data_IF_345007540414
#
_entry.id   IF_345007540414
#
_cell.length_a   1.000
_cell.length_b   1.000
_cell.length_c   1.000
_cell.angle_alpha   90.00
_cell.angle_beta   90.00
_cell.angle_gamma   90.00
#
_symmetry.space_group_name_H-M   'P 1'
#
loop_
_entity.id
_entity.type
_entity.pdbx_description
1 polymer ?
#
# COMPACT_ATOMS: atom_id res chain seq x y z
N UNK A 1 -49.68 36.12 1.85
CA UNK A 1 -49.49 36.36 0.60
C UNK A 1 -48.08 36.37 0.06
N UNK A 2 -46.96 35.85 -0.35
CA UNK A 2 -45.88 36.40 -0.88
C UNK A 2 -44.98 35.12 -1.82
N UNK A 3 -45.69 35.84 -2.94
CA UNK A 3 -44.89 34.51 -3.94
C UNK A 3 -43.45 34.76 -4.15
N UNK A 4 -42.85 33.76 -3.99
CA UNK A 4 -41.58 33.39 -4.56
C UNK A 4 -41.29 32.97 -5.70
N UNK A 5 -40.15 33.51 -6.90
CA UNK A 5 -40.54 33.15 -8.26
C UNK A 5 -39.11 31.64 -8.06
N UNK A 6 -39.80 30.65 -8.58
CA UNK A 6 -39.43 29.27 -9.15
C UNK A 6 -38.52 29.38 -10.21
N UNK A 7 -37.18 29.62 -10.39
CA UNK A 7 -36.39 29.79 -11.88
C UNK A 7 -35.21 27.98 -11.60
N UNK A 8 -35.60 27.31 -12.45
CA UNK A 8 -34.43 26.10 -11.90
C UNK A 8 -33.39 26.15 -12.34
N UNK A 9 -32.66 25.85 -11.46
CA UNK A 9 -30.91 26.10 -11.81
C UNK A 9 -30.59 24.80 -12.60
N UNK A 10 -30.25 25.24 -13.40
CA UNK A 10 -29.86 23.93 -14.70
C UNK A 10 -28.39 23.59 -14.46
N UNK A 11 -27.69 22.44 -14.13
CA UNK A 11 -26.30 22.17 -13.90
C UNK A 11 -25.62 22.48 -14.83
N UNK A 12 -24.38 23.37 -14.44
CA UNK A 12 -23.88 23.64 -15.72
C UNK A 12 -22.85 22.51 -15.55
N UNK A 13 -22.77 21.93 -17.63
CA UNK A 13 -22.10 20.37 -17.39
C UNK A 13 -20.66 20.74 -17.95
N UNK A 14 -19.85 21.69 -17.27
CA UNK A 14 -18.48 21.85 -18.31
C UNK A 14 -17.87 20.76 -18.10
N UNK A 15 -17.98 20.05 -19.07
CA UNK A 15 -16.89 18.84 -19.54
C UNK A 15 -15.57 19.15 -18.92
N UNK A 16 -15.14 18.19 -18.60
CA UNK A 16 -13.95 17.24 -18.32
C UNK A 16 -13.25 16.79 -19.34
N UNK A 17 -13.30 17.17 -20.64
CA UNK A 17 -13.01 16.02 -21.77
C UNK A 17 -11.17 15.67 -21.41
N UNK A 18 -11.24 14.60 -20.97
CA UNK A 18 -9.81 13.72 -21.13
C UNK A 18 -9.75 13.86 -22.37
N UNK A 19 -8.97 14.79 -23.06
CA UNK A 19 -8.38 14.31 -24.51
C UNK A 19 -6.68 13.13 -24.28
N UNK A 20 -7.15 12.03 -23.65
CA UNK A 20 -6.31 11.16 -24.40
C UNK A 20 -5.48 11.57 -25.38
N UNK A 21 -3.80 11.82 -25.70
CA UNK A 21 -3.45 11.54 -27.25
C UNK A 21 -3.35 10.25 -27.69
N UNK A 22 -4.39 9.46 -28.68
CA UNK A 22 -3.88 8.31 -29.01
C UNK A 22 -2.71 8.01 -30.01
N UNK A 23 -2.01 7.56 -29.37
CA UNK A 23 -0.78 7.43 -29.64
C UNK A 23 -0.85 6.22 -30.50
N UNK A 24 -0.20 6.74 -32.13
CA UNK A 24 -0.80 5.26 -33.04
C UNK A 24 0.11 4.39 -32.91
N UNK A 25 -0.61 3.04 -32.24
CA UNK A 25 0.10 1.55 -32.07
C UNK A 25 0.69 1.39 -33.53
N UNK A 26 2.16 1.31 -33.54
CA UNK A 26 3.37 0.83 -34.92
C UNK A 26 2.58 -0.73 -34.55
N UNK A 27 2.38 -1.11 -35.64
CA UNK A 27 2.33 -2.84 -35.65
C UNK A 27 4.33 -3.61 -35.21
N UNK A 28 3.60 -4.02 -34.33
CA UNK A 28 5.50 -4.74 -33.29
C UNK A 28 5.79 -5.58 -34.55
N UNK A 29 7.23 -5.43 -34.86
CA UNK A 29 7.61 -6.60 -35.67
C UNK A 29 8.01 -7.94 -35.68
N UNK A 30 7.61 -8.96 -36.31
CA UNK A 30 7.34 -10.07 -36.45
C UNK A 30 8.44 -11.11 -36.24
N UNK A 31 9.09 -12.06 -35.04
CA UNK A 31 10.29 -12.72 -34.96
C UNK A 31 10.31 -13.02 -36.25
N UNK A 32 12.27 -12.96 -36.34
CA UNK A 32 12.73 -13.64 -37.77
C UNK A 32 12.85 -14.98 -37.60
N UNK A 33 12.70 -15.68 -38.97
CA UNK A 33 12.36 -17.10 -39.25
C UNK A 33 13.01 -17.71 -39.46
N UNK A 34 13.39 -19.31 -38.58
CA UNK A 34 14.61 -19.68 -38.10
C UNK A 34 15.26 -20.16 -38.87
N UNK A 35 16.52 -20.81 -39.66
CA UNK A 35 16.58 -20.92 -40.48
C UNK A 35 17.18 -22.62 -40.66
N UNK A 36 16.46 -23.64 -41.57
CA UNK A 36 16.63 -24.60 -41.65
C UNK A 36 17.89 -25.20 -41.71
N UNK A 37 18.84 -25.81 -40.48
CA UNK A 37 20.21 -26.73 -40.71
C UNK A 37 19.58 -27.86 -41.11
N UNK A 38 20.34 -28.26 -42.56
CA UNK A 38 21.11 -29.63 -42.87
C UNK A 38 22.13 -30.48 -41.95
N UNK A 39 21.38 -31.30 -41.79
CA UNK A 39 22.14 -32.78 -41.08
C UNK A 39 23.47 -32.75 -42.10
N UNK A 40 24.72 -32.78 -41.92
CA UNK A 40 25.64 -33.52 -42.38
C UNK A 40 26.21 -33.86 -41.24
N UNK A 41 26.65 -35.55 -40.79
CA UNK A 41 27.62 -35.93 -40.37
C UNK A 41 28.03 -36.03 -39.25
N UNK A 42 28.20 -36.51 -38.18
CA UNK A 42 29.22 -36.82 -37.00
C UNK A 42 30.28 -37.12 -37.61
N UNK A 43 31.58 -37.45 -36.11
CA UNK A 43 32.55 -37.83 -36.21
C UNK A 43 33.97 -36.74 -36.26
N UNK A 44 34.99 -36.87 -34.79
CA UNK A 44 35.23 -37.62 -33.76
C UNK A 44 35.44 -36.83 -32.79
N UNK A 45 36.45 -37.57 -31.68
CA UNK A 45 37.10 -37.41 -30.43
C UNK A 45 36.44 -36.52 -29.30
N UNK A 46 36.32 -37.86 -28.38
CA UNK A 46 37.11 -38.66 -27.59
C UNK A 46 37.50 -38.08 -26.30
N UNK A 47 37.41 -38.76 -25.45
CA UNK A 47 37.32 -38.21 -23.63
C UNK A 47 37.24 -36.69 -23.21
N UNK A 48 37.00 -35.61 -24.00
CA UNK A 48 36.71 -34.76 -23.44
C UNK A 48 34.63 -34.23 -23.10
N UNK A 49 34.42 -34.76 -23.90
CA UNK A 49 32.43 -34.95 -23.86
C UNK A 49 32.72 -35.71 -22.86
N UNK A 50 32.65 -36.74 -22.31
CA UNK A 50 32.50 -37.59 -21.00
C UNK A 50 32.54 -36.93 -19.75
N UNK A 51 33.35 -35.52 -20.36
CA UNK A 51 33.50 -34.90 -18.63
C UNK A 51 32.40 -33.89 -18.53
N UNK A 52 32.50 -33.21 -19.90
CA UNK A 52 31.72 -32.04 -19.97
C UNK A 52 30.10 -32.42 -19.85
N UNK A 53 29.62 -33.56 -20.21
CA UNK A 53 28.09 -34.36 -19.95
C UNK A 53 28.26 -34.68 -18.38
N UNK A 54 29.38 -35.62 -17.94
CA UNK A 54 28.99 -35.38 -16.56
C UNK A 54 28.90 -34.25 -15.44
N UNK A 55 29.70 -33.14 -15.96
CA UNK A 55 29.79 -31.82 -15.35
C UNK A 55 28.47 -31.02 -15.49
N UNK A 56 27.60 -31.45 -16.66
CA UNK A 56 26.57 -31.17 -16.97
C UNK A 56 25.52 -31.66 -16.21
N UNK A 57 25.49 -33.30 -15.95
CA UNK A 57 25.12 -33.95 -15.35
C UNK A 57 24.77 -33.42 -13.32
N UNK A 58 26.20 -33.33 -13.13
CA UNK A 58 26.47 -33.43 -11.83
C UNK A 58 26.07 -31.76 -11.35
N UNK A 59 25.82 -30.68 -12.21
CA UNK A 59 25.07 -29.31 -12.19
C UNK A 59 24.46 -29.21 -12.36
N UNK A 60 23.31 -29.99 -12.48
CA UNK A 60 21.99 -30.58 -12.93
C UNK A 60 21.39 -31.10 -12.11
N UNK A 61 21.62 -32.02 -11.56
CA UNK A 61 21.83 -33.23 -10.19
C UNK A 61 21.84 -31.81 -8.62
N UNK A 62 22.91 -30.73 -9.17
CA UNK A 62 23.22 -29.86 -7.31
C UNK A 62 22.04 -28.72 -7.54
N UNK A 63 21.87 -28.00 -8.84
CA UNK A 63 20.72 -27.39 -8.96
C UNK A 63 19.68 -27.75 -9.05
N UNK A 64 19.37 -28.86 -9.22
CA UNK A 64 18.01 -29.94 -8.88
C UNK A 64 17.46 -30.19 -7.74
N UNK A 65 18.59 -30.35 -6.98
CA UNK A 65 18.94 -30.81 -5.62
C UNK A 65 18.18 -29.30 -4.81
N UNK A 66 19.03 -28.13 -5.51
CA UNK A 66 18.41 -27.01 -4.05
C UNK A 66 17.48 -26.53 -4.86
N UNK A 67 16.59 -26.58 -6.12
CA UNK A 67 15.65 -26.34 -6.84
C UNK A 67 14.47 -27.57 -5.61
N UNK A 68 14.61 -28.72 -6.02
CA UNK A 68 13.75 -29.58 -5.18
C UNK A 68 13.57 -29.27 -3.60
N UNK A 69 14.64 -28.83 -2.95
CA UNK A 69 14.38 -28.53 -1.56
C UNK A 69 13.65 -27.12 -1.22
N UNK A 70 13.92 -26.16 -2.52
CA UNK A 70 12.77 -24.79 -1.89
C UNK A 70 11.87 -25.47 -2.48
N UNK A 71 11.20 -26.24 -3.34
CA UNK A 71 9.70 -26.64 -3.60
C UNK A 71 9.11 -27.35 -2.93
N UNK A 72 10.23 -28.63 -2.40
CA UNK A 72 9.45 -29.47 -1.24
C UNK A 72 9.95 -29.22 0.52
N UNK A 73 10.50 -27.83 0.41
CA UNK A 73 10.12 -27.14 1.68
C UNK A 73 10.20 -25.77 1.50
N UNK A 74 9.10 -24.76 1.20
CA UNK A 74 8.76 -23.62 1.65
C UNK A 74 9.50 -23.31 2.56
N UNK A 75 10.19 -22.11 2.74
CA UNK A 75 10.42 -21.75 3.71
C UNK A 75 9.17 -21.59 5.24
N UNK A 76 9.21 -22.72 5.93
CA UNK A 76 8.69 -23.04 7.30
C UNK A 76 8.17 -21.77 7.92
N UNK A 77 8.11 -20.32 7.81
CA UNK A 77 8.39 -19.44 8.91
C UNK A 77 7.83 -19.92 10.05
N UNK A 78 8.63 -20.47 11.04
CA UNK A 78 8.10 -20.85 12.20
C UNK A 78 7.72 -19.71 12.89
N UNK A 79 6.41 -19.14 13.29
CA UNK A 79 6.01 -18.79 13.90
C UNK A 79 5.61 -19.00 15.51
N UNK A 80 7.30 -19.05 15.79
CA UNK A 80 7.17 -19.51 17.35
C UNK A 80 6.50 -18.94 18.21
N UNK A 81 5.38 -19.14 18.92
CA UNK A 81 4.54 -18.50 19.81
C UNK A 81 4.66 -16.52 20.25
N UNK A 82 4.88 -16.20 18.98
CA UNK A 82 5.12 -15.06 19.57
C UNK A 82 4.67 -13.75 20.10
N UNK A 83 4.85 -13.10 21.23
CA UNK A 83 3.88 -12.26 22.08
C UNK A 83 3.60 -11.47 21.04
N UNK A 84 2.51 -10.77 20.57
CA UNK A 84 2.08 -9.84 19.76
C UNK A 84 3.32 -8.62 19.68
N UNK A 85 3.40 -8.23 18.31
CA UNK A 85 4.44 -7.25 17.83
C UNK A 85 4.19 -6.09 18.82
N UNK A 86 4.60 -5.24 19.81
CA UNK A 86 4.15 -4.34 20.20
C UNK A 86 5.39 -2.89 19.72
N UNK A 87 3.95 -2.25 18.49
CA UNK A 87 4.48 -1.15 17.92
C UNK A 87 4.92 -0.35 18.77
N UNK A 88 4.22 -0.24 19.75
CA UNK A 88 4.52 0.93 20.94
C UNK A 88 6.14 0.95 21.40
N UNK A 89 6.66 -0.59 21.21
CA UNK A 89 8.38 -0.49 21.74
C UNK A 89 9.24 0.29 20.93
N UNK A 90 9.97 1.22 21.65
CA UNK A 90 10.72 1.85 20.45
C UNK A 90 10.19 3.29 20.15
N UNK A 91 8.48 3.33 20.29
CA UNK A 91 8.29 4.92 19.99
C UNK A 91 9.08 5.72 21.04
N UNK A 92 9.87 6.82 20.26
CA UNK A 92 10.21 7.49 20.76
C UNK A 92 9.25 8.24 21.61
N UNK A 93 9.52 9.42 22.68
CA UNK A 93 8.87 10.09 23.78
C UNK A 93 9.15 11.73 23.28
N UNK A 94 9.56 11.94 21.84
CA UNK A 94 9.00 13.26 21.17
C UNK A 94 9.38 12.92 19.89
N UNK A 95 8.58 13.99 19.10
CA UNK A 95 8.37 14.03 17.44
C UNK A 95 10.16 14.36 16.75
N UNK A 96 10.79 13.76 15.98
CA UNK A 96 12.29 14.53 15.85
C UNK A 96 11.96 15.49 14.48
N UNK A 97 10.53 15.75 14.03
CA UNK A 97 10.44 16.69 12.83
C UNK A 97 9.51 18.44 13.56
N UNK A 98 9.76 19.37 13.54
CA UNK A 98 9.36 20.22 13.98
C UNK A 98 7.29 20.50 12.73
N UNK A 99 7.56 19.58 11.69
CA UNK A 99 6.10 19.73 10.83
C UNK A 99 6.31 18.87 10.05
N UNK A 100 5.28 17.96 9.98
CA UNK A 100 4.17 16.71 9.55
C UNK A 100 3.08 16.97 8.69
N UNK A 101 4.36 17.57 7.27
CA UNK A 101 3.39 17.29 5.95
C UNK A 101 2.85 16.18 5.46
N UNK A 102 1.90 15.79 5.16
CA UNK A 102 1.55 14.59 4.74
C UNK A 102 1.20 14.52 3.48
N UNK A 103 1.42 15.70 2.20
CA UNK A 103 2.04 15.53 0.98
C UNK A 103 3.61 15.36 0.90
N UNK A 104 4.08 14.72 0.21
CA UNK A 104 5.32 14.17 0.16
C UNK A 104 5.80 12.87 -0.75
N UNK A 105 7.06 13.04 -0.96
CA UNK A 105 7.56 11.65 -2.06
C UNK A 105 7.64 10.86 -0.66
N UNK A 106 7.01 9.11 -1.58
CA UNK A 106 7.34 8.02 -0.17
C UNK A 106 8.75 7.80 0.55
N UNK A 107 8.55 7.66 2.05
CA UNK A 107 9.42 7.98 2.80
C UNK A 107 9.58 6.19 3.27
N UNK A 108 8.80 5.22 3.03
CA UNK A 108 8.43 4.03 3.34
C UNK A 108 8.27 3.08 2.08
N UNK A 109 8.66 1.79 1.78
CA UNK A 109 8.51 0.89 0.60
C UNK A 109 7.43 0.10 1.22
N UNK A 110 6.88 -0.53 0.00
CA UNK A 110 5.58 -1.50 -0.15
C UNK A 110 5.70 -2.33 0.48
N UNK A 111 6.83 -3.34 0.14
CA UNK A 111 8.00 -4.36 1.09
C UNK A 111 7.68 -4.12 2.71
N UNK A 112 8.18 -3.06 3.22
CA UNK A 112 8.22 -2.52 4.48
C UNK A 112 6.83 -2.48 4.63
N UNK A 113 5.71 -2.21 4.12
CA UNK A 113 4.33 -1.67 4.52
C UNK A 113 4.11 -3.15 4.97
N UNK A 114 4.06 -3.92 4.38
CA UNK A 114 4.13 -5.15 4.23
C UNK A 114 4.42 -6.32 5.87
N UNK A 115 5.94 -5.43 6.08
CA UNK A 115 6.44 -6.47 6.89
C UNK A 115 5.43 -5.89 8.46
N UNK A 116 5.00 -4.44 8.23
CA UNK A 116 4.37 -3.90 9.39
C UNK A 116 2.93 -4.52 9.08
N UNK A 117 2.66 -4.54 8.76
CA UNK A 117 1.26 -5.32 8.95
C UNK A 117 1.41 -6.63 9.17
N UNK A 118 2.30 -7.46 8.82
CA UNK A 118 2.28 -9.09 8.94
C UNK A 118 2.63 -9.33 10.34
N UNK A 119 3.96 -8.51 10.80
CA UNK A 119 4.37 -8.43 12.28
C UNK A 119 3.07 -8.19 13.10
N UNK A 120 2.01 -7.60 13.17
CA UNK A 120 1.21 -7.46 13.79
C UNK A 120 0.00 -8.19 13.27
N UNK A 121 0.07 -9.11 12.88
CA UNK A 121 -1.00 -10.24 12.48
C UNK A 121 -2.22 -9.14 11.98
N UNK A 122 -1.97 -8.52 10.73
CA UNK A 122 -3.16 -7.23 10.90
C UNK A 122 -3.91 -8.10 9.54
N UNK A 123 -5.19 -8.07 9.44
CA UNK A 123 -6.19 -8.31 8.48
C UNK A 123 -5.95 -8.10 6.97
N UNK A 124 -5.23 -6.93 6.99
CA UNK A 124 -4.95 -6.61 5.54
C UNK A 124 -3.36 -6.94 5.36
N UNK A 125 -2.82 -7.96 5.71
CA UNK A 125 -1.86 -8.46 5.72
C UNK A 125 -1.43 -8.99 3.94
N UNK A 126 -0.37 -8.76 3.24
CA UNK A 126 0.16 -8.42 1.84
C UNK A 126 -0.54 -7.49 0.90
N UNK A 127 -1.02 -6.57 1.36
CA UNK A 127 -1.67 -5.22 0.75
C UNK A 127 -0.80 -4.13 1.11
N UNK A 128 0.62 -3.76 1.04
CA UNK A 128 1.49 -2.92 1.72
C UNK A 128 1.90 -2.19 -0.18
N UNK A 129 1.83 -3.27 -1.15
CA UNK A 129 1.40 -2.87 -2.74
C UNK A 129 0.47 -2.07 -3.33
N UNK A 130 -0.51 -1.90 -2.57
CA UNK A 130 -1.61 -1.11 -3.08
C UNK A 130 -1.88 -0.03 -2.07
N UNK A 131 -1.32 -0.45 -0.80
CA UNK A 131 -1.20 1.10 0.01
C UNK A 131 -0.10 2.05 0.02
N UNK A 132 0.79 1.14 -0.39
CA UNK A 132 2.12 2.62 -1.03
C UNK A 132 1.18 2.96 -2.86
N UNK A 133 1.06 2.24 -2.98
CA UNK A 133 0.64 2.92 -4.91
C UNK A 133 -0.55 3.74 -4.67
N UNK A 134 -1.06 3.69 -3.63
CA UNK A 134 -2.10 5.02 -3.34
C UNK A 134 -1.62 6.22 -2.64
N UNK A 135 -1.01 5.79 -1.98
CA UNK A 135 0.25 7.24 -1.66
C UNK A 135 0.65 7.83 -2.43
N UNK A 136 1.90 7.34 -3.44
CA UNK A 136 2.22 7.50 -4.53
C UNK A 136 0.69 8.27 -5.62
N UNK A 137 0.20 7.98 -5.69
CA UNK A 137 -1.14 8.19 -6.72
C UNK A 137 -1.84 9.54 -6.20
N UNK A 138 -1.78 9.67 -5.19
CA UNK A 138 -2.26 10.54 -4.17
C UNK A 138 -1.16 11.69 -3.74
N UNK A 139 0.02 11.39 -4.12
CA UNK A 139 1.18 12.44 -3.79
C UNK A 139 1.08 12.32 -1.89
N UNK A 140 0.29 11.46 -1.47
CA UNK A 140 1.00 11.15 0.14
C UNK A 140 1.92 10.31 0.80
N UNK A 141 2.69 10.97 1.35
CA UNK A 141 4.00 9.92 2.05
C UNK A 141 2.79 8.85 2.77
N UNK A 142 2.87 7.09 2.29
CA UNK A 142 2.24 6.22 2.94
C UNK A 142 2.92 5.86 4.43
N UNK A 143 3.51 6.36 4.70
CA UNK A 143 3.78 6.33 6.87
C UNK A 143 2.96 7.31 7.70
N UNK A 144 2.16 8.38 6.88
CA UNK A 144 1.18 8.65 7.47
C UNK A 144 -0.48 7.90 7.25
N UNK A 145 -0.59 7.20 6.10
CA UNK A 145 -1.92 6.51 6.19
C UNK A 145 -1.55 4.81 6.76
N UNK A 146 -0.61 4.72 6.94
CA UNK A 146 0.20 3.28 8.24
C UNK A 146 0.02 3.81 9.37
N UNK A 147 -0.04 5.52 9.67
CA UNK A 147 0.09 5.81 11.17
C UNK A 147 -1.58 5.70 11.95
N UNK A 148 -2.04 6.63 10.51
CA UNK A 148 -3.58 6.46 11.12
C UNK A 148 -3.86 5.23 10.97
N UNK A 149 -3.90 4.62 10.24
CA UNK A 149 -4.47 2.77 10.35
C UNK A 149 -3.92 2.12 11.99
N UNK A 150 -2.75 2.23 12.16
CA UNK A 150 -2.25 1.67 13.55
C UNK A 150 -3.27 2.44 14.85
N UNK A 151 -3.62 3.89 14.65
CA UNK A 151 -4.51 4.22 15.28
C UNK A 151 -5.63 4.38 15.84
N UNK A 152 -6.53 4.32 14.34
CA UNK A 152 -7.85 3.74 13.96
C UNK A 152 -8.22 2.79 14.45
N UNK A 153 -7.50 1.41 14.38
CA UNK A 153 -7.93 -0.10 14.35
C UNK A 153 -6.72 -0.93 14.59
N UNK A 154 -5.32 -0.26 15.16
CA UNK A 154 -4.71 -1.30 15.28
C UNK A 154 -4.76 -2.19 13.81
N UNK A 155 -4.60 -1.41 12.90
CA UNK A 155 -4.34 -2.08 11.39
C UNK A 155 -5.26 -3.25 10.90
N UNK A 156 -6.54 -2.64 11.45
CA UNK A 156 -7.77 -3.33 11.21
C UNK A 156 -8.33 -4.31 11.78
N UNK A 157 -7.21 -4.16 13.65
CA UNK A 157 -7.96 -5.41 14.38
C UNK A 157 -8.70 -5.41 14.88
N UNK A 158 -9.54 -3.88 15.29
CA UNK A 158 -10.65 -3.76 16.59
C UNK A 158 -11.37 -2.41 15.91
N UNK A 159 -12.87 -2.93 16.37
CA UNK A 159 -13.38 -2.03 16.35
C UNK A 159 -14.45 -2.08 15.25
N UNK A 160 -14.97 -0.94 14.56
CA UNK A 160 -16.24 -1.47 13.22
C UNK A 160 -15.08 -1.28 11.55
N UNK A 161 -13.60 -1.51 12.15
CA UNK A 161 -12.40 -1.59 11.05
C UNK A 161 -12.53 -3.17 10.49
N UNK A 162 -13.03 -4.24 11.61
CA UNK A 162 -12.78 -5.40 11.21
C UNK A 162 -14.21 -5.79 10.26
N UNK A 163 -15.20 -5.11 10.46
CA UNK A 163 -16.97 -5.65 9.53
C UNK A 163 -16.45 -4.04 8.24
N UNK A 164 -16.20 -2.89 8.19
CA UNK A 164 -15.81 -1.73 7.42
C UNK A 164 -15.17 -2.12 6.21
N UNK A 165 -14.12 -2.88 6.90
CA UNK A 165 -12.46 -2.58 6.32
C UNK A 165 -12.07 -1.52 5.80
N UNK A 166 -12.23 -0.35 6.57
CA UNK A 166 -12.38 1.07 6.71
C UNK A 166 -10.53 1.21 7.21
N UNK A 167 -9.96 1.80 6.29
CA UNK A 167 -8.52 1.88 6.98
C UNK A 167 -8.36 3.31 8.32
N UNK A 168 -9.66 4.28 7.76
CA UNK A 168 -9.64 5.78 9.04
C UNK A 168 -11.01 5.70 9.30
N UNK A 169 -11.74 4.67 9.15
CA UNK A 169 -13.21 4.99 10.06
C UNK A 169 -14.26 6.48 9.56
N UNK A 170 -13.69 6.37 7.85
CA UNK A 170 -14.37 7.47 7.30
C UNK A 170 -16.16 7.31 7.61
N UNK A 171 -17.10 8.36 8.19
CA UNK A 171 -18.51 8.43 8.68
C UNK A 171 -19.16 8.71 7.14
N UNK A 172 -20.03 7.62 6.93
CA UNK A 172 -20.91 7.73 6.00
C UNK A 172 -22.36 9.26 5.56
N UNK A 173 -22.17 9.21 4.18
CA UNK A 173 -23.24 9.61 3.81
C UNK A 173 -24.52 9.02 3.73
N UNK A 174 -25.67 9.59 3.68
CA UNK A 174 -27.19 8.81 3.39
C UNK A 174 -26.73 8.44 1.90
N UNK A 175 -27.35 7.19 2.01
CA UNK A 175 -27.20 6.07 0.97
C UNK A 175 -26.12 5.25 0.55
N UNK A 176 -24.88 5.89 1.45
CA UNK A 176 -23.47 4.79 0.62
C UNK A 176 -23.50 3.42 1.87
N UNK A 177 -22.95 2.45 1.35
CA UNK A 177 -22.89 0.95 2.32
C UNK A 177 -21.97 1.83 3.56
N UNK A 178 -22.77 1.23 4.54
CA UNK A 178 -22.42 1.63 6.46
C UNK A 178 -22.38 0.48 7.03
N UNK A 179 -21.92 0.44 8.37
CA UNK A 179 -21.68 -0.25 9.18
C UNK A 179 -21.91 0.77 10.46
N UNK A 180 -23.01 1.06 11.63
CA UNK A 180 -22.84 1.94 12.79
C UNK A 180 -22.43 3.03 12.46
N UNK A 181 -22.78 4.33 11.63
CA UNK A 181 -22.53 5.50 11.05
C UNK A 181 -21.14 5.43 10.73
N UNK A 182 -20.19 3.88 10.09
CA UNK A 182 -19.02 4.42 9.10
C UNK A 182 -19.38 3.47 7.77
N UNK A 183 -18.79 4.24 6.68
CA UNK A 183 -18.15 3.70 5.60
C UNK A 183 -17.91 2.37 5.36
N UNK A 184 -18.56 1.12 4.65
CA UNK A 184 -18.36 -0.02 4.32
C UNK A 184 -17.35 -0.28 3.07
N UNK A 185 -16.61 -1.10 3.00
CA UNK A 185 -15.98 -1.45 1.78
C UNK A 185 -16.42 -2.74 1.53
N UNK A 186 -15.72 -3.20 -0.12
CA UNK A 186 -16.11 -4.29 -0.48
C UNK A 186 -14.18 -5.15 -0.13
N UNK A 187 -13.60 -4.16 0.20
CA UNK A 187 -12.14 -4.54 0.38
C UNK A 187 -11.36 -3.93 0.95
N UNK A 188 -10.31 -4.17 1.97
CA UNK A 188 -9.30 -2.72 2.22
C UNK A 188 -8.78 -2.03 1.71
N UNK A 189 -8.46 -2.54 0.06
CA UNK A 189 -7.99 -1.66 -0.63
C UNK A 189 -9.03 -0.47 -1.39
N UNK A 190 -10.06 -0.55 -1.41
CA UNK A 190 -11.11 0.45 -1.54
C UNK A 190 -11.20 1.01 -0.52
N UNK A 191 -11.19 0.70 0.95
CA UNK A 191 -11.27 1.79 2.02
C UNK A 191 -9.57 2.33 2.21
N UNK A 192 -8.07 2.06 1.54
CA UNK A 192 -7.35 2.71 1.28
C UNK A 192 -7.35 3.86 0.43
N UNK A 193 -7.48 3.20 -0.78
CA UNK A 193 -7.99 4.35 -1.66
C UNK A 193 -9.44 5.64 -1.77
N UNK A 194 -10.19 5.33 -0.45
CA UNK A 194 -10.90 6.05 -0.26
C UNK A 194 -10.51 7.14 1.12
N UNK A 195 -9.70 6.81 2.08
CA UNK A 195 -8.99 7.46 2.86
C UNK A 195 -7.48 8.42 1.83
N UNK A 196 -7.04 8.11 1.19
CA UNK A 196 -5.87 9.12 0.61
C UNK A 196 -6.59 9.80 -0.14
N UNK A 197 -7.85 9.27 -1.25
CA UNK A 197 -8.92 10.50 -1.81
C UNK A 197 -9.42 11.44 -0.78
N UNK A 198 -9.77 10.75 0.23
CA UNK A 198 -10.26 12.46 1.62
C UNK A 198 -9.41 13.37 2.04
N UNK A 199 -8.10 12.65 2.42
CA UNK A 199 -6.95 13.56 2.68
C UNK A 199 -6.70 14.33 1.51
N UNK A 200 -6.28 13.85 0.50
CA UNK A 200 -5.83 14.40 -0.86
C UNK A 200 -6.69 15.73 -1.07
N UNK A 201 -7.42 15.05 -1.40
CA UNK A 201 -8.96 16.30 -2.23
C UNK A 201 -9.80 17.57 -1.08
N UNK A 202 -9.88 16.80 -0.40
CA UNK A 202 -11.03 17.31 0.95
C UNK A 202 -10.23 18.21 1.61
N UNK A 203 -9.59 17.34 2.52
CA UNK A 203 -8.42 17.87 3.77
C UNK A 203 -7.22 19.26 3.33
N UNK A 204 -6.22 18.11 2.21
CA UNK A 204 -5.22 19.09 1.67
C UNK A 204 -6.12 20.41 0.51
N UNK A 205 -6.26 19.47 -0.39
CA UNK A 205 -6.76 20.59 -1.78
C UNK A 205 -7.66 21.80 -1.34
N UNK A 206 -8.86 21.08 -1.09
CA UNK A 206 -10.33 21.84 -0.58
C UNK A 206 -9.63 22.90 0.86
N UNK A 207 -9.59 22.23 2.07
CA UNK A 207 -9.09 22.94 3.05
C UNK A 207 -8.01 23.48 3.21
N UNK A 208 -6.79 23.28 2.44
CA UNK A 208 -5.58 23.64 2.74
C UNK A 208 -4.83 23.03 4.12
N UNK A 209 -5.36 22.41 4.17
CA UNK A 209 -5.07 21.65 6.01
C UNK A 209 -3.97 20.57 5.25
N UNK A 210 -2.51 20.93 5.74
CA UNK A 210 -1.45 20.23 5.26
C UNK A 210 -0.82 19.40 5.82
N UNK A 211 -0.57 19.51 7.56
CA UNK A 211 -0.32 18.90 8.36
C UNK A 211 -1.13 17.90 9.34
N UNK A 212 -0.52 16.97 9.70
CA UNK A 212 -1.05 15.69 10.98
C UNK A 212 -1.72 16.94 11.89
N UNK A 213 -1.07 18.36 12.18
CA UNK A 213 -1.62 18.77 13.66
C UNK A 213 -2.70 19.85 13.16
N UNK A 214 -3.04 19.96 11.71
CA UNK A 214 -4.43 20.50 11.21
C UNK A 214 -5.28 19.82 10.58
N UNK A 215 -5.14 18.48 10.30
CA UNK A 215 -6.27 17.58 9.64
C UNK A 215 -6.64 16.70 11.03
N UNK A 216 -5.45 16.48 11.93
CA UNK A 216 -6.81 15.80 13.32
C UNK A 216 -7.55 16.13 13.88
N UNK A 217 -7.48 17.80 14.15
CA UNK A 217 -8.74 18.48 14.99
C UNK A 217 -9.72 18.25 14.34
N UNK A 218 -9.55 18.25 12.37
CA UNK A 218 -11.23 18.35 11.38
C UNK A 218 -11.73 16.59 11.17
N UNK A 219 -10.32 15.99 11.16
CA UNK A 219 -10.98 14.66 11.30
C UNK A 219 -11.49 13.57 12.45
N UNK A 220 -10.58 13.84 13.53
CA UNK A 220 -11.03 13.62 15.14
C UNK A 220 -11.46 13.89 16.04
N UNK A 221 -12.37 14.94 15.92
CA UNK A 221 -12.40 16.16 17.09
C UNK A 221 -12.75 15.19 18.51
N UNK A 222 -11.99 16.37 19.34
CA UNK A 222 -12.70 16.28 20.77
C UNK A 222 -14.39 15.95 20.93
N UNK A 223 -14.93 16.60 20.53
CA UNK A 223 -16.66 16.54 19.99
C UNK A 223 -16.98 15.25 20.43
N UNK A 224 -15.90 14.27 19.35
CA UNK A 224 -16.45 12.99 19.13
C UNK A 224 -15.82 12.65 20.46
N UNK A 225 -15.63 12.81 21.37
CA UNK A 225 -14.70 11.99 22.31
C UNK A 225 -13.35 11.34 21.97
N UNK A 226 -12.60 12.07 20.78
CA UNK A 226 -11.37 11.69 20.40
C UNK A 226 -10.78 12.69 21.46
N UNK A 227 -9.18 11.40 21.98
CA UNK A 227 -7.82 12.37 22.69
C UNK A 227 -6.79 12.80 21.32
N UNK A 228 -7.20 14.41 20.30
CA UNK A 228 -6.57 14.58 19.19
C UNK A 228 -5.00 15.02 19.53
N UNK A 229 -4.75 15.52 20.61
CA UNK A 229 -3.62 15.20 21.37
C UNK A 229 -2.54 14.38 21.29
N UNK A 230 -3.21 13.20 21.78
CA UNK A 230 -2.21 12.02 21.87
C UNK A 230 -2.23 11.81 20.45
N UNK A 231 -3.51 11.63 19.59
CA UNK A 231 -3.43 11.25 17.98
C UNK A 231 -2.54 11.37 17.18
N UNK A 232 -2.39 12.92 17.41
CA UNK A 232 -1.48 13.97 16.71
C UNK A 232 -0.13 13.84 17.12
N UNK A 233 0.69 13.13 18.67
CA UNK A 233 1.60 12.52 18.94
C UNK A 233 1.95 11.36 18.44
N UNK A 234 0.89 10.51 18.48
CA UNK A 234 1.33 8.53 17.65
C UNK A 234 1.12 8.86 16.32
N UNK A 235 0.96 9.33 15.57
CA UNK A 235 1.07 9.66 14.44
C UNK A 235 2.23 10.13 13.66
N UNK A 236 3.08 10.88 14.78
CA UNK A 236 3.91 11.39 14.63
C UNK A 236 5.22 10.91 14.98
N UNK A 237 4.99 9.92 16.10
CA UNK A 237 6.43 9.34 16.45
C UNK A 237 6.12 7.97 16.05
N UNK A 238 5.29 7.12 15.14
CA UNK A 238 4.93 6.11 14.32
C UNK A 238 6.05 6.71 13.04
N UNK A 239 5.12 7.35 12.20
CA UNK A 239 6.09 8.44 10.83
C UNK A 239 7.43 8.18 11.30
N UNK A 240 8.04 8.98 12.26
CA UNK A 240 9.21 9.17 12.47
C UNK A 240 10.15 7.62 12.94
N UNK A 241 9.60 6.29 13.72
CA UNK A 241 10.18 5.23 14.04
C UNK A 241 10.15 4.29 12.53
N UNK A 242 9.22 4.54 11.78
CA UNK A 242 9.44 3.78 10.87
C UNK A 242 10.19 4.46 9.49
N UNK A 243 10.62 5.29 9.77
CA UNK A 243 11.46 6.61 9.02
C UNK A 243 12.26 6.16 9.29
N UNK A 244 13.15 5.91 10.15
CA UNK A 244 14.25 5.14 11.25
C UNK A 244 14.94 4.01 10.22
N UNK A 245 13.46 3.09 11.00
CA UNK A 245 13.57 1.71 10.49
C UNK A 245 13.91 1.45 9.35
N UNK A 246 13.70 2.37 8.14
CA UNK A 246 13.41 1.67 6.90
C UNK A 246 15.08 2.50 6.45
N UNK A 247 15.47 3.55 6.96
CA UNK A 247 17.17 3.69 7.09
C UNK A 247 18.01 2.67 7.59
N UNK A 248 17.26 2.01 8.36
CA UNK A 248 18.50 1.15 8.75
C UNK A 248 18.33 0.16 8.25
N UNK A 249 17.65 -0.07 7.20
CA UNK A 249 17.73 -1.14 5.98
C UNK A 249 18.34 -1.19 4.94
N UNK A 250 18.45 0.20 4.74
CA UNK A 250 19.71 0.73 2.97
C UNK A 250 20.54 0.38 3.66
#
# INVERSE_FOLDING_TARGET
MHDFPTTPVQPDQRQWSYNHPVVPMTPTPLPPRKPRHNSCLYSILGAGGCLLVLVCIFVSVLVGSNVLSFLTHPPTVQFENIQPFDETNGLGTKPVSRTYKVMGKPTITAAYIDTVLARNNSPAQGKGNTLYKYGVQYGIDPAYALAFFWHESHFGQLGVAQTTLSLGNIRSREGEPEYNGYRRYASWEEGFKDWYRLIALTYVDQWGLTTVDKIIPVYAPQEDNNDESTYILTVKLFVDKWRTEMKQQQ
#
